data_IF_968006251165
#
_entry.id   IF_968006251165
#
_cell.length_a   1.000
_cell.length_b   1.000
_cell.length_c   1.000
_cell.angle_alpha   90.00
_cell.angle_beta   90.00
_cell.angle_gamma   90.00
#
_symmetry.space_group_name_H-M   'P 1'
#
loop_
_entity.id
_entity.type
_entity.pdbx_description
1 polymer ?
#
# COMPACT_ATOMS: atom_id res chain seq x y z
N UNK A 1 -91.64 12.81 -2.07
CA UNK A 1 -91.08 14.07 -1.32
C UNK A 1 -89.03 13.43 -1.80
N UNK A 2 -88.69 14.24 -2.89
CA UNK A 2 -87.33 14.21 -2.55
C UNK A 2 -86.75 12.98 -2.55
N UNK A 3 -86.12 12.51 -3.36
CA UNK A 3 -84.75 13.22 -3.90
C UNK A 3 -83.11 13.67 -3.05
N UNK A 4 -82.17 12.70 -2.72
CA UNK A 4 -80.87 13.79 -3.15
C UNK A 4 -79.54 12.50 -2.87
N UNK A 5 -79.18 11.80 -3.74
CA UNK A 5 -77.83 12.58 -4.58
C UNK A 5 -76.52 12.56 -3.05
N UNK A 6 -75.48 12.22 -3.48
CA UNK A 6 -73.85 12.22 -3.50
C UNK A 6 -72.74 11.31 -3.98
N UNK A 7 -73.06 11.44 -4.96
CA UNK A 7 -72.05 11.05 -5.79
C UNK A 7 -70.54 11.38 -5.72
N UNK A 8 -69.35 10.99 -4.98
CA UNK A 8 -68.28 11.39 -4.38
C UNK A 8 -67.11 11.02 -5.59
N UNK A 9 -67.04 12.29 -6.44
CA UNK A 9 -65.85 12.24 -7.32
C UNK A 9 -65.01 12.87 -6.72
N UNK A 10 -63.88 12.02 -7.05
CA UNK A 10 -62.55 12.00 -6.74
C UNK A 10 -61.87 13.93 -6.60
N UNK A 11 -60.88 13.37 -5.97
CA UNK A 11 -59.42 14.48 -6.52
C UNK A 11 -57.94 13.27 -5.58
N UNK A 12 -57.64 12.55 -5.84
CA UNK A 12 -56.33 11.77 -5.39
C UNK A 12 -55.63 13.04 -6.62
N UNK A 13 -54.47 13.74 -6.37
CA UNK A 13 -53.30 14.49 -7.07
C UNK A 13 -52.48 13.43 -7.48
N UNK A 14 -52.51 13.24 -8.53
CA UNK A 14 -51.83 12.70 -9.61
C UNK A 14 -50.38 13.00 -9.30
N UNK A 15 -49.36 12.26 -8.10
CA UNK A 15 -48.06 12.36 -7.83
C UNK A 15 -47.16 12.16 -8.71
N UNK A 16 -46.44 12.71 -10.02
CA UNK A 16 -45.80 12.21 -10.57
C UNK A 16 -44.92 11.74 -10.04
N UNK A 17 -44.56 10.74 -10.28
CA UNK A 17 -43.40 9.55 -9.83
C UNK A 17 -42.28 10.17 -10.70
N UNK A 18 -41.47 11.09 -10.19
CA UNK A 18 -40.29 11.14 -10.43
C UNK A 18 -39.36 10.28 -10.84
N UNK A 19 -39.59 9.96 -11.76
CA UNK A 19 -38.57 8.79 -12.38
C UNK A 19 -37.14 8.87 -12.07
N UNK A 20 -36.78 8.04 -11.10
CA UNK A 20 -35.64 7.75 -9.74
C UNK A 20 -34.83 8.08 -11.19
N UNK A 21 -33.63 9.42 -10.99
CA UNK A 21 -32.79 9.77 -12.15
C UNK A 21 -31.48 8.63 -11.99
N UNK A 22 -32.23 8.28 -13.69
CA UNK A 22 -31.08 6.89 -14.08
C UNK A 22 -29.63 7.07 -13.57
N UNK A 23 -29.30 6.77 -12.45
CA UNK A 23 -28.16 6.42 -11.88
C UNK A 23 -27.11 6.02 -12.82
N UNK A 24 -26.16 7.25 -13.35
CA UNK A 24 -25.27 6.91 -15.07
C UNK A 24 -24.52 5.00 -14.36
N UNK A 25 -24.85 4.52 -15.07
CA UNK A 25 -23.80 2.50 -14.77
C UNK A 25 -22.63 2.96 -14.94
N UNK A 26 -21.59 2.56 -14.78
CA UNK A 26 -20.07 2.79 -14.59
C UNK A 26 -20.32 1.30 -16.09
N UNK A 27 -19.29 1.40 -16.57
CA UNK A 27 -18.54 0.56 -17.30
C UNK A 27 -17.93 -0.74 -16.80
N UNK A 28 -18.29 -1.86 -17.69
CA UNK A 28 -17.10 -2.73 -17.20
C UNK A 28 -16.31 -2.70 -17.79
N UNK A 29 -15.68 -3.52 -16.37
CA UNK A 29 -14.03 -3.77 -16.82
C UNK A 29 -13.58 -5.09 -16.92
N UNK A 30 -12.88 -5.75 -17.80
CA UNK A 30 -12.33 -7.25 -17.59
C UNK A 30 -11.29 -7.40 -16.83
N UNK A 31 -10.49 -8.50 -16.54
CA UNK A 31 -9.94 -8.58 -15.86
C UNK A 31 -8.22 -8.22 -16.61
N UNK A 32 -7.73 -7.68 -16.21
CA UNK A 32 -6.38 -6.94 -16.81
C UNK A 32 -5.31 -8.06 -16.70
N UNK A 33 -4.01 -8.12 -17.67
CA UNK A 33 -2.98 -8.90 -17.43
C UNK A 33 -2.17 -9.19 -16.47
N UNK A 34 -2.73 -8.05 -15.45
CA UNK A 34 -1.80 -8.53 -14.03
C UNK A 34 -2.81 -8.82 -13.19
N UNK A 35 -4.26 -9.38 -12.87
CA UNK A 35 -5.24 -9.78 -12.41
C UNK A 35 -4.83 -10.76 -11.41
N UNK A 36 -3.92 -11.55 -11.19
CA UNK A 36 -2.87 -12.17 -10.10
C UNK A 36 -2.96 -11.54 -8.76
N UNK A 37 -2.46 -10.38 -9.00
CA UNK A 37 -2.02 -9.09 -7.90
C UNK A 37 -3.30 -8.90 -7.27
N UNK A 38 -4.75 -9.17 -7.32
CA UNK A 38 -6.10 -9.02 -7.31
C UNK A 38 -6.15 -9.14 -5.85
N UNK A 39 -6.71 -8.86 -4.87
CA UNK A 39 -6.71 -9.14 -3.32
C UNK A 39 -5.24 -9.57 -2.90
N UNK A 40 -4.03 -8.73 -3.05
CA UNK A 40 -2.99 -9.31 -2.77
C UNK A 40 -2.68 -7.98 -1.84
N UNK A 41 -1.40 -8.10 -1.67
CA UNK A 41 -0.64 -6.37 -0.96
C UNK A 41 -1.75 -5.14 -1.08
N UNK A 42 -1.80 -5.09 -2.42
CA UNK A 42 -2.01 -3.96 -3.87
C UNK A 42 -3.48 -3.94 -3.23
N UNK A 43 -4.64 -4.71 -2.79
CA UNK A 43 -5.99 -4.79 -2.14
C UNK A 43 -6.75 -5.40 -3.73
N UNK A 44 -7.90 -4.54 -3.59
CA UNK A 44 -9.07 -4.95 -4.59
C UNK A 44 -9.64 -3.59 -5.63
N UNK A 45 -8.59 -3.43 -6.29
CA UNK A 45 -8.60 -2.56 -7.89
C UNK A 45 -9.51 -3.77 -8.83
N UNK A 46 -10.96 -2.16 -9.03
CA UNK A 46 -11.47 -2.94 -10.30
C UNK A 46 -10.26 -2.97 -11.88
N UNK A 47 -9.50 -1.93 -11.49
CA UNK A 47 -8.92 -1.44 -12.87
C UNK A 47 -8.08 -3.16 -13.03
N UNK A 48 -7.62 -3.57 -11.73
CA UNK A 48 -6.81 -4.66 -12.11
C UNK A 48 -7.57 -6.32 -11.95
N UNK A 49 -8.50 -6.01 -10.97
CA UNK A 49 -9.30 -7.43 -10.76
C UNK A 49 -10.49 -7.59 -11.79
N UNK A 50 -10.95 -6.85 -13.02
CA UNK A 50 -12.11 -6.51 -13.38
C UNK A 50 -12.94 -6.42 -12.49
N UNK A 51 -14.51 -6.35 -13.19
CA UNK A 51 -15.84 -6.14 -12.20
C UNK A 51 -15.91 -7.19 -11.59
N UNK A 52 -16.04 -8.48 -12.80
CA UNK A 52 -16.96 -9.55 -11.38
C UNK A 52 -16.07 -9.74 -10.10
N UNK A 53 -14.59 -10.25 -10.21
CA UNK A 53 -13.94 -10.66 -9.27
C UNK A 53 -14.19 -9.00 -8.09
N UNK A 54 -14.00 -8.08 -8.71
CA UNK A 54 -14.13 -7.11 -7.49
C UNK A 54 -15.80 -7.00 -7.04
N UNK A 55 -16.39 -7.05 -7.48
CA UNK A 55 -17.96 -7.37 -6.89
C UNK A 55 -17.88 -8.45 -5.91
N UNK A 56 -17.01 -9.21 -5.91
CA UNK A 56 -17.20 -10.36 -5.11
C UNK A 56 -16.82 -10.10 -4.35
N UNK A 57 -16.05 -9.59 -3.43
CA UNK A 57 -15.71 -9.17 -2.31
C UNK A 57 -16.46 -8.32 -1.25
N UNK A 58 -17.91 -8.10 -1.89
CA UNK A 58 -18.91 -7.53 -1.04
C UNK A 58 -19.75 -8.32 -0.54
N UNK A 59 -19.61 -9.76 -0.97
CA UNK A 59 -20.35 -10.68 -0.20
C UNK A 59 -19.12 -11.95 0.67
N UNK A 60 -18.21 -11.17 0.33
CA UNK A 60 -16.44 -12.07 1.78
C UNK A 60 -16.58 -11.23 2.38
N UNK A 61 -17.21 -11.58 4.03
CA UNK A 61 -17.03 -10.61 5.05
C UNK A 61 -15.33 -10.76 5.59
N UNK A 62 -14.45 -11.36 5.02
CA UNK A 62 -12.59 -11.56 5.26
C UNK A 62 -12.43 -10.59 4.34
N UNK A 63 -12.72 -10.19 2.86
CA UNK A 63 -11.20 -9.59 2.68
C UNK A 63 -11.78 -7.97 2.49
N UNK A 64 -13.05 -7.92 2.79
CA UNK A 64 -13.35 -5.95 2.90
C UNK A 64 -14.27 -5.96 4.40
N UNK A 65 -13.67 -5.87 5.69
CA UNK A 65 -14.59 -5.36 6.64
C UNK A 65 -14.43 -3.52 7.13
N UNK A 66 -14.00 -3.14 5.78
CA UNK A 66 -14.72 -1.40 5.86
C UNK A 66 -15.55 -1.51 4.44
N UNK A 67 -16.96 -1.72 4.85
CA UNK A 67 -17.96 -1.81 3.74
C UNK A 67 -17.89 -0.34 3.11
N UNK A 68 -18.09 -0.48 1.77
CA UNK A 68 -17.94 0.92 1.21
C UNK A 68 -19.47 1.39 1.84
N UNK A 69 -19.88 2.65 2.03
CA UNK A 69 -20.97 3.02 2.84
C UNK A 69 -22.57 2.82 1.77
N UNK A 70 -21.93 2.81 0.41
CA UNK A 70 -22.59 2.44 -0.97
C UNK A 70 -23.30 0.94 -1.43
N UNK A 71 -21.79 -0.04 -1.15
CA UNK A 71 -22.43 -0.61 -1.26
C UNK A 71 -22.46 -2.32 -0.37
N UNK A 72 -23.40 -2.99 -0.43
CA UNK A 72 -23.84 -3.97 0.81
C UNK A 72 -23.54 -5.70 -0.03
N UNK A 73 -23.69 -6.03 -1.36
CA UNK A 73 -23.61 -7.00 -2.01
C UNK A 73 -22.87 -7.18 -3.52
N UNK A 74 -22.54 -8.06 -3.82
CA UNK A 74 -22.09 -8.30 -4.85
C UNK A 74 -23.24 -8.05 -6.09
N UNK A 75 -24.65 -8.55 -6.05
CA UNK A 75 -25.79 -8.16 -6.14
C UNK A 75 -25.86 -6.64 -6.76
N UNK A 76 -25.84 -5.81 -5.73
CA UNK A 76 -25.46 -4.63 -5.37
C UNK A 76 -24.54 -3.61 -6.54
N UNK A 77 -23.26 -4.49 -5.85
CA UNK A 77 -22.32 -3.75 -7.18
C UNK A 77 -22.38 -4.15 -8.79
N UNK A 78 -22.71 -5.56 -9.17
CA UNK A 78 -23.02 -5.42 -9.94
C UNK A 78 -24.11 -4.76 -11.13
N UNK A 79 -25.33 -4.70 -9.99
CA UNK A 79 -26.20 -4.07 -10.66
C UNK A 79 -25.86 -2.31 -10.80
N UNK A 80 -25.08 -1.57 -10.63
CA UNK A 80 -24.49 -0.63 -11.03
C UNK A 80 -23.47 -0.45 -12.02
N UNK A 81 -23.30 -1.38 -12.76
CA UNK A 81 -22.47 -2.20 -13.36
C UNK A 81 -23.33 -2.34 -15.11
N UNK A 82 -22.54 -1.69 -16.31
CA UNK A 82 -22.71 -2.03 -17.73
C UNK A 82 -22.94 -3.83 -17.63
N UNK A 83 -23.67 -4.56 -18.28
CA UNK A 83 -23.44 -5.85 -18.31
C UNK A 83 -22.45 -6.10 -19.53
N UNK A 84 -21.67 -7.23 -18.86
CA UNK A 84 -20.13 -7.50 -19.38
C UNK A 84 -20.31 -7.73 -21.02
N UNK A 85 -19.39 -7.46 -21.53
CA UNK A 85 -19.50 -7.28 -23.21
C UNK A 85 -19.59 -8.83 -23.59
N UNK A 86 -19.84 -9.33 -24.75
CA UNK A 86 -20.36 -10.41 -25.42
C UNK A 86 -19.41 -10.60 -26.02
N UNK A 87 -18.21 -10.41 -25.96
CA UNK A 87 -16.99 -10.03 -27.09
C UNK A 87 -15.90 -9.47 -25.91
N UNK A 88 -14.54 -10.59 -25.89
CA UNK A 88 -13.54 -10.07 -24.49
C UNK A 88 -13.32 -8.56 -25.93
N UNK A 89 -13.21 -7.15 -25.39
CA UNK A 89 -12.99 -6.49 -25.89
C UNK A 89 -11.73 -6.22 -25.48
N UNK A 90 -10.36 -6.38 -26.27
CA UNK A 90 -9.51 -6.92 -25.69
C UNK A 90 -8.48 -5.58 -26.26
N UNK A 91 -8.81 -4.80 -26.51
CA UNK A 91 -7.57 -3.42 -26.53
C UNK A 91 -8.89 -1.98 -26.37
N UNK A 92 -8.60 -1.49 -24.87
CA UNK A 92 -8.71 -0.04 -25.21
C UNK A 92 -8.18 0.56 -26.31
N UNK A 93 -9.07 1.77 -27.04
CA UNK A 93 -8.68 1.88 -28.23
C UNK A 93 -7.01 2.76 -27.64
N UNK A 94 -6.35 2.60 -28.38
CA UNK A 94 -4.75 2.76 -28.38
C UNK A 94 -4.80 4.59 -29.22
N UNK A 95 -5.22 5.32 -27.89
CA UNK A 95 -5.69 6.95 -28.21
C UNK A 95 -3.94 6.99 -28.76
N UNK A 96 -4.05 7.27 -30.51
CA UNK A 96 -2.36 7.40 -31.18
C UNK A 96 -1.86 8.52 -30.41
N UNK A 97 -2.59 9.42 -29.48
CA UNK A 97 -1.57 10.75 -28.89
C UNK A 97 -1.15 9.92 -27.57
N UNK A 98 0.34 9.74 -27.71
CA UNK A 98 0.73 9.67 -26.53
C UNK A 98 0.74 10.81 -25.31
N UNK A 99 0.56 10.66 -24.14
CA UNK A 99 0.68 11.86 -23.15
C UNK A 99 2.07 12.45 -22.97
N UNK A 100 2.23 13.45 -22.81
CA UNK A 100 3.55 14.17 -22.34
C UNK A 100 4.70 13.61 -21.51
N UNK A 101 5.69 13.18 -21.51
CA UNK A 101 6.34 12.65 -20.37
C UNK A 101 6.48 14.23 -19.58
N UNK A 102 6.62 13.42 -17.98
CA UNK A 102 6.25 14.89 -17.17
C UNK A 102 7.80 14.35 -16.43
N UNK A 103 8.19 15.36 -16.30
CA UNK A 103 9.52 15.77 -14.91
C UNK A 103 8.62 15.97 -13.49
N UNK A 104 9.18 15.69 -12.70
CA UNK A 104 9.00 15.82 -11.30
C UNK A 104 9.44 17.43 -10.94
N UNK A 105 8.74 18.26 -10.55
CA UNK A 105 8.80 19.68 -10.14
C UNK A 105 9.89 19.83 -9.43
N UNK A 106 10.09 18.74 -8.39
CA UNK A 106 11.32 19.44 -7.54
C UNK A 106 12.24 17.71 -7.44
N UNK A 107 13.05 17.75 -8.30
CA UNK A 107 13.52 16.13 -8.16
C UNK A 107 14.61 15.51 -7.19
N UNK A 108 14.71 16.88 -6.15
CA UNK A 108 15.38 16.08 -5.16
C UNK A 108 14.90 16.21 -3.58
N UNK A 109 13.38 16.26 -3.75
CA UNK A 109 12.63 16.27 -2.93
C UNK A 109 12.14 14.89 -2.61
N UNK A 110 11.37 14.57 -3.90
CA UNK A 110 10.94 13.29 -3.63
C UNK A 110 11.55 11.68 -3.10
N UNK A 111 13.21 11.86 -3.29
CA UNK A 111 13.96 10.74 -3.01
C UNK A 111 13.96 10.38 -1.11
N UNK A 112 14.03 12.51 -0.55
CA UNK A 112 14.41 12.08 0.65
C UNK A 112 13.20 12.82 1.27
N UNK A 113 12.32 13.63 1.07
CA UNK A 113 11.11 14.16 1.96
C UNK A 113 9.76 13.09 2.07
N UNK A 114 9.55 12.64 3.30
CA UNK A 114 8.30 11.78 3.39
C UNK A 114 7.05 11.97 2.98
N UNK A 115 7.14 13.31 2.03
CA UNK A 115 5.93 13.47 0.71
C UNK A 115 5.43 12.03 0.29
N UNK A 116 4.53 11.50 0.78
CA UNK A 116 3.59 10.77 0.80
C UNK A 116 3.22 10.45 -0.66
N UNK A 117 3.44 10.04 -1.35
CA UNK A 117 2.78 9.21 -2.98
C UNK A 117 2.44 10.69 -3.81
N UNK A 118 2.20 10.43 -4.98
CA UNK A 118 1.44 11.36 -6.05
C UNK A 118 0.47 11.47 -5.40
N UNK A 119 0.25 12.12 -3.97
CA UNK A 119 -0.79 12.54 -3.45
C UNK A 119 -1.37 13.79 -3.87
N UNK A 120 -2.67 14.26 -4.99
CA UNK A 120 -2.97 15.35 -5.06
C UNK A 120 -3.87 15.42 -5.98
N UNK A 121 -4.33 16.62 -6.61
CA UNK A 121 -5.38 16.49 -7.93
C UNK A 121 -4.30 16.81 -9.29
N UNK A 122 -2.84 17.32 -8.59
CA UNK A 122 -2.23 17.82 -9.64
C UNK A 122 -1.47 16.30 -10.07
N UNK A 123 -1.23 14.85 -9.44
CA UNK A 123 -0.91 13.57 -9.26
C UNK A 123 0.78 13.24 -10.27
N UNK A 124 0.85 13.05 -12.01
CA UNK A 124 1.37 13.12 -12.34
C UNK A 124 2.22 14.50 -13.03
N UNK A 125 1.60 15.59 -12.29
CA UNK A 125 2.53 16.70 -12.92
C UNK A 125 3.14 17.10 -11.59
N UNK A 126 3.03 16.61 -10.79
CA UNK A 126 3.84 17.27 -9.30
C UNK A 126 5.41 16.17 -8.95
N UNK A 127 4.62 14.77 -9.38
CA UNK A 127 5.94 13.84 -8.69
C UNK A 127 6.14 12.73 -10.16
N UNK A 128 6.06 13.47 -11.36
CA UNK A 128 6.54 13.38 -12.56
C UNK A 128 6.24 11.62 -13.22
N UNK A 129 6.08 11.52 -14.56
CA UNK A 129 5.64 10.11 -15.24
C UNK A 129 6.35 9.14 -14.79
N UNK A 130 7.42 8.67 -13.91
CA UNK A 130 8.16 7.59 -13.91
C UNK A 130 7.49 7.28 -12.31
N UNK A 131 7.55 8.13 -10.89
CA UNK A 131 7.30 7.79 -10.17
C UNK A 131 5.32 7.35 -9.81
N UNK A 132 4.97 8.68 -11.13
CA UNK A 132 3.03 8.23 -10.58
C UNK A 132 2.69 6.75 -11.63
N UNK A 133 3.26 6.31 -12.55
CA UNK A 133 3.64 4.71 -13.47
C UNK A 133 3.85 3.75 -12.44
N UNK A 134 4.79 4.28 -11.48
CA UNK A 134 5.60 3.00 -10.60
C UNK A 134 4.70 2.52 -9.59
N UNK A 135 3.81 4.09 -9.44
CA UNK A 135 2.43 3.36 -8.49
C UNK A 135 1.67 2.45 -8.61
N UNK A 136 0.86 2.24 -9.70
CA UNK A 136 0.44 1.16 -10.25
C UNK A 136 0.52 -0.48 -9.88
N UNK A 137 2.12 -0.25 -9.79
CA UNK A 137 2.75 -1.55 -9.16
C UNK A 137 2.57 -1.70 -7.87
N UNK A 138 1.83 -1.52 -6.81
CA UNK A 138 1.92 -0.74 -5.78
C UNK A 138 0.72 -0.50 -4.91
N UNK A 139 0.87 -0.77 -3.70
CA UNK A 139 -0.45 -0.87 -2.79
C UNK A 139 -0.87 0.90 -2.67
N UNK A 140 0.10 1.97 -3.43
CA UNK A 140 -0.28 3.16 -3.36
C UNK A 140 -0.90 3.56 -5.01
N UNK A 141 -1.46 2.11 -5.30
CA UNK A 141 -2.72 2.39 -6.70
C UNK A 141 -3.85 3.36 -6.53
N UNK A 142 -3.87 3.39 -5.06
CA UNK A 142 -5.23 4.02 -4.88
C UNK A 142 -5.04 5.48 -4.96
N UNK A 143 -3.34 6.20 -4.82
CA UNK A 143 -3.19 8.12 -5.09
C UNK A 143 -2.93 7.77 -6.62
N UNK A 144 -3.05 7.00 -7.16
CA UNK A 144 -3.43 7.22 -8.93
C UNK A 144 -4.83 7.59 -9.05
N UNK A 145 -4.98 7.92 -10.73
CA UNK A 145 -6.52 7.95 -11.27
C UNK A 145 -6.98 6.45 -11.35
N UNK A 146 -6.15 5.49 -11.83
CA UNK A 146 -6.19 3.84 -11.71
C UNK A 146 -7.18 3.70 -13.30
N UNK A 147 -6.26 4.60 -14.48
CA UNK A 147 -6.45 4.58 -15.66
C UNK A 147 -6.28 3.36 -16.32
N UNK A 148 -4.85 2.52 -15.57
CA UNK A 148 -4.33 1.38 -15.91
C UNK A 148 -3.99 0.54 -15.27
N UNK A 149 -3.95 -0.96 -15.03
CA UNK A 149 -3.75 -1.98 -14.64
C UNK A 149 -2.18 -2.11 -13.69
N UNK A 150 -1.25 -1.66 -14.47
CA UNK A 150 -0.29 -1.57 -14.00
C UNK A 150 0.90 -0.73 -14.58
N UNK A 151 2.06 -0.37 -14.09
CA UNK A 151 3.10 0.68 -14.35
C UNK A 151 3.61 0.23 -15.71
N UNK A 152 3.55 -0.87 -16.29
CA UNK A 152 4.08 -1.35 -17.62
C UNK A 152 2.79 -0.69 -18.94
N UNK A 153 1.43 -0.94 -18.99
CA UNK A 153 0.40 0.17 -19.35
C UNK A 153 0.40 1.27 -19.34
N UNK A 154 0.58 1.76 -18.02
CA UNK A 154 0.96 3.14 -17.47
C UNK A 154 2.31 3.83 -18.85
N UNK A 155 3.53 3.41 -18.50
CA UNK A 155 4.59 4.01 -19.26
C UNK A 155 4.16 3.53 -20.85
N UNK A 156 3.71 3.42 -21.36
CA UNK A 156 3.36 2.48 -22.96
C UNK A 156 2.22 3.45 -23.16
N UNK A 157 1.61 4.65 -22.12
CA UNK A 157 0.35 5.64 -22.89
C UNK A 157 1.25 6.89 -22.55
N UNK A 158 2.31 6.66 -22.46
CA UNK A 158 3.12 8.14 -22.89
C UNK A 158 3.92 8.07 -23.54
N UNK A 159 4.41 9.42 -24.26
CA UNK A 159 5.98 9.42 -24.34
C UNK A 159 7.21 9.15 -24.23
N UNK A 160 8.03 8.22 -24.98
CA UNK A 160 9.37 7.60 -24.13
C UNK A 160 10.35 9.37 -23.09
N UNK A 161 10.89 8.45 -21.65
CA UNK A 161 11.80 9.54 -21.39
C UNK A 161 12.98 9.96 -22.07
N UNK A 162 12.73 11.53 -21.66
CA UNK A 162 13.92 11.86 -23.08
C UNK A 162 15.17 11.26 -22.69
N UNK A 163 15.92 11.29 -23.93
CA UNK A 163 16.94 10.54 -23.53
C UNK A 163 18.53 10.90 -23.26
N UNK A 164 17.89 12.33 -23.33
CA UNK A 164 19.27 13.33 -22.50
C UNK A 164 18.99 13.59 -21.47
N UNK A 165 18.28 13.16 -19.99
CA UNK A 165 17.77 12.90 -18.81
C UNK A 165 19.35 12.69 -18.14
N UNK A 166 20.29 13.38 -17.87
CA UNK A 166 20.92 12.95 -17.20
C UNK A 166 20.48 12.69 -15.66
N UNK A 167 20.22 11.67 -15.00
CA UNK A 167 20.15 11.08 -13.73
C UNK A 167 21.06 11.50 -12.91
N UNK A 168 21.05 12.19 -11.93
CA UNK A 168 22.16 12.76 -10.76
C UNK A 168 22.04 11.65 -9.81
N UNK A 169 23.00 10.78 -9.86
CA UNK A 169 23.01 9.30 -8.77
C UNK A 169 22.49 9.95 -7.41
N UNK A 170 21.81 9.42 -7.09
CA UNK A 170 21.31 9.21 -5.50
C UNK A 170 22.45 9.00 -4.39
N UNK A 171 22.44 9.78 -3.76
CA UNK A 171 23.64 8.81 -2.35
C UNK A 171 22.87 7.46 -1.97
N UNK A 172 24.30 6.80 -1.88
CA UNK A 172 23.85 5.47 -0.66
C UNK A 172 23.50 6.06 0.51
N UNK A 173 22.27 6.06 0.64
CA UNK A 173 22.00 6.16 2.01
C UNK A 173 21.96 4.39 3.12
N UNK A 174 22.99 4.66 4.15
CA UNK A 174 23.23 3.21 4.93
C UNK A 174 21.91 3.40 5.68
N UNK A 175 21.42 1.69 6.48
CA UNK A 175 20.35 1.52 7.24
C UNK A 175 20.44 2.70 8.62
N UNK A 176 19.77 3.26 8.81
CA UNK A 176 19.14 4.20 9.72
C UNK A 176 19.82 3.74 10.99
N UNK A 177 20.97 4.01 11.77
CA UNK A 177 21.45 3.68 12.79
C UNK A 177 20.28 3.58 13.89
N UNK A 178 19.94 4.98 14.27
CA UNK A 178 18.57 5.38 15.45
C UNK A 178 17.49 6.04 14.88
N UNK A 179 16.86 5.57 14.40
CA UNK A 179 15.24 6.18 14.65
C UNK A 179 14.42 5.14 15.01
N UNK A 180 13.48 5.24 16.24
CA UNK A 180 12.25 4.25 16.07
C UNK A 180 11.44 4.08 15.31
N UNK A 181 11.13 5.27 14.26
CA UNK A 181 10.04 5.06 13.40
C UNK A 181 10.64 4.45 11.84
N UNK A 182 12.53 4.49 11.87
CA UNK A 182 12.49 3.83 10.10
C UNK A 182 12.57 2.69 10.20
N UNK A 183 13.68 2.34 11.51
CA UNK A 183 13.24 0.14 11.19
C UNK A 183 11.98 -0.38 11.40
N UNK A 184 11.02 0.62 11.80
CA UNK A 184 9.53 -0.14 12.13
C UNK A 184 8.87 -0.08 10.98
N UNK A 185 8.95 1.18 10.21
CA UNK A 185 8.60 1.76 8.35
C UNK A 185 8.92 0.91 7.88
N UNK A 186 10.09 0.72 7.52
CA UNK A 186 11.09 -0.15 7.08
C UNK A 186 10.50 -1.84 6.57
N UNK A 187 9.61 -1.83 5.33
CA UNK A 187 9.17 -3.11 4.94
C UNK A 187 7.63 -3.17 5.40
N UNK A 188 7.26 -2.65 7.08
CA UNK A 188 6.32 -2.82 7.17
C UNK A 188 5.06 -1.72 6.61
N UNK A 189 4.76 -0.61 6.65
CA UNK A 189 4.49 0.08 6.01
C UNK A 189 4.94 0.34 4.33
N UNK A 190 6.27 0.76 4.16
CA UNK A 190 6.85 0.91 2.71
C UNK A 190 8.17 0.35 2.61
N UNK A 191 8.99 0.21 1.76
CA UNK A 191 10.48 0.33 1.33
C UNK A 191 10.40 1.91 0.28
N UNK A 192 11.30 2.33 1.23
CA UNK A 192 12.37 3.38 0.63
C UNK A 192 13.35 3.94 1.13
N UNK A 193 14.17 4.66 0.94
CA UNK A 193 15.99 4.59 0.98
C UNK A 193 15.85 5.59 1.61
N UNK A 194 14.52 6.19 2.70
CA UNK A 194 14.99 7.21 3.52
C UNK A 194 14.10 6.34 5.28
N UNK A 195 13.46 5.23 4.66
CA UNK A 195 13.10 4.50 5.95
C UNK A 195 14.06 3.43 5.88
N UNK A 196 14.58 2.96 5.05
CA UNK A 196 14.85 1.53 4.63
C UNK A 196 16.60 1.33 4.51
N UNK A 197 17.40 2.65 4.22
CA UNK A 197 18.58 2.83 3.37
C UNK A 197 18.99 2.23 2.09
N UNK A 198 19.60 2.48 1.45
CA UNK A 198 19.36 2.14 -0.34
C UNK A 198 19.50 0.67 -0.23
N UNK A 199 20.30 -0.41 0.38
CA UNK A 199 20.20 -1.91 0.55
C UNK A 199 18.71 -2.30 0.31
N UNK A 200 18.39 -2.35 1.17
CA UNK A 200 16.96 -3.03 1.57
C UNK A 200 15.73 -2.50 0.57
N UNK A 201 15.58 -1.11 0.75
CA UNK A 201 15.16 -0.34 -0.16
C UNK A 201 15.16 -1.07 -2.00
N UNK A 202 16.43 -0.53 -2.47
CA UNK A 202 16.59 -1.74 -3.69
C UNK A 202 16.50 -3.38 -3.87
N UNK A 203 16.62 -3.98 -2.69
CA UNK A 203 16.25 -5.29 -3.20
C UNK A 203 14.55 -5.61 -2.47
N UNK A 204 14.03 -4.64 -2.25
CA UNK A 204 12.84 -4.98 -1.72
C UNK A 204 11.98 -4.78 -3.52
N UNK A 205 12.60 -4.02 -4.80
CA UNK A 205 11.98 -4.32 -5.81
C UNK A 205 11.74 -5.67 -6.28
N UNK A 206 12.55 -6.60 -5.99
CA UNK A 206 12.54 -8.00 -6.60
C UNK A 206 12.00 -8.94 -5.90
N UNK A 207 11.37 -8.39 -4.15
CA UNK A 207 11.33 -9.34 -3.35
C UNK A 207 9.57 -9.10 -2.68
N UNK A 208 9.38 -7.77 -2.75
CA UNK A 208 8.31 -7.24 -2.19
C UNK A 208 7.89 -5.84 -3.21
N UNK A 209 7.69 -6.04 -4.45
CA UNK A 209 7.55 -4.89 -5.10
C UNK A 209 6.17 -3.81 -4.92
N UNK A 210 5.30 -4.76 -4.38
CA UNK A 210 3.71 -4.12 -3.59
C UNK A 210 3.98 -2.67 -2.73
N UNK A 211 5.09 -2.57 -2.20
CA UNK A 211 5.83 -1.60 -1.15
C UNK A 211 6.88 -0.92 -0.89
N UNK A 212 7.11 -1.62 -2.59
CA UNK A 212 9.01 -0.95 -2.80
C UNK A 212 8.19 0.80 -3.36
N UNK A 213 8.59 1.68 -2.57
CA UNK A 213 8.61 3.21 -3.06
C UNK A 213 9.19 3.27 -4.21
N UNK A 214 8.94 3.63 -5.41
CA UNK A 214 9.38 3.78 -6.68
C UNK A 214 9.70 3.19 -7.99
N UNK A 215 10.50 3.70 -8.99
CA UNK A 215 9.53 3.69 -10.30
C UNK A 215 10.80 1.97 -10.79
N UNK A 216 11.86 2.07 -10.24
CA UNK A 216 12.78 1.20 -10.84
C UNK A 216 12.36 -0.45 -11.13
N UNK A 217 12.24 -0.91 -12.08
CA UNK A 217 12.23 -1.92 -12.61
C UNK A 217 12.16 -3.60 -11.63
N UNK A 218 13.61 -3.14 -10.98
CA UNK A 218 14.52 -4.23 -10.27
C UNK A 218 15.40 -3.93 -9.40
N UNK A 219 15.85 -4.16 -8.71
CA UNK A 219 17.10 -4.25 -7.80
C UNK A 219 18.35 -3.59 -8.60
N UNK A 220 18.80 -4.17 -9.42
CA UNK A 220 19.98 -3.60 -10.55
C UNK A 220 19.74 -2.23 -10.93
N UNK A 221 18.46 -2.32 -11.16
CA UNK A 221 18.20 -0.21 -11.91
C UNK A 221 18.02 0.55 -10.99
N UNK A 222 17.27 0.06 -9.67
CA UNK A 222 17.65 1.26 -8.40
C UNK A 222 19.10 0.72 -8.09
N UNK A 223 19.80 0.17 -7.63
CA UNK A 223 21.49 -0.04 -7.27
C UNK A 223 22.24 1.03 -8.43
N UNK A 224 21.81 0.79 -9.71
CA UNK A 224 22.51 1.87 -10.81
C UNK A 224 22.68 3.02 -10.71
N UNK A 225 21.20 3.55 -10.02
CA UNK A 225 20.59 4.93 -9.81
C UNK A 225 21.56 5.18 -8.46
N UNK A 226 21.84 5.05 -7.94
CA UNK A 226 22.78 5.19 -6.52
C UNK A 226 24.19 5.26 -6.78
N UNK A 227 24.83 6.09 -5.60
CA UNK A 227 26.45 5.71 -6.03
C UNK A 227 26.73 4.31 -5.41
N UNK A 228 28.21 4.23 -5.56
CA UNK A 228 28.59 3.15 -4.44
C UNK A 228 28.36 2.86 -3.29
N UNK A 229 28.01 1.98 -2.54
CA UNK A 229 27.78 1.24 -1.30
C UNK A 229 29.11 1.96 -0.40
N UNK A 230 29.38 2.59 0.71
CA UNK A 230 30.73 3.17 1.09
C UNK A 230 31.71 1.25 1.75
N UNK A 231 32.64 1.27 1.55
CA UNK A 231 33.54 0.36 1.96
C UNK A 231 32.55 0.16 3.65
N UNK A 232 32.43 -1.25 3.58
CA UNK A 232 32.02 -2.14 4.57
C UNK A 232 30.48 -1.99 5.24
N UNK A 233 29.85 -1.49 3.80
CA UNK A 233 28.22 -0.86 3.96
C UNK A 233 27.57 -2.47 3.46
N UNK A 234 28.25 -3.42 2.81
CA UNK A 234 27.36 -4.78 2.57
C UNK A 234 28.28 -6.13 3.07
N UNK A 235 29.44 -5.62 3.70
CA UNK A 235 30.34 -7.44 4.06
C UNK A 235 29.03 -8.57 4.36
N UNK A 236 27.97 -8.30 4.59
CA UNK A 236 27.03 -9.42 4.88
C UNK A 236 26.46 -9.53 3.83
N UNK A 237 26.54 -9.02 2.57
CA UNK A 237 25.82 -9.27 1.61
C UNK A 237 24.81 -10.75 1.32
N UNK A 238 24.87 -11.83 2.03
CA UNK A 238 24.70 -13.10 1.74
C UNK A 238 23.23 -13.28 1.83
N UNK A 239 22.37 -12.68 2.88
CA UNK A 239 21.07 -12.75 3.12
C UNK A 239 20.27 -11.54 3.90
N UNK A 240 20.48 -10.04 3.40
CA UNK A 240 19.66 -8.85 4.34
C UNK A 240 18.15 -9.46 4.35
N UNK A 241 17.69 -9.55 5.25
CA UNK A 241 16.45 -9.67 5.39
C UNK A 241 15.70 -8.71 5.30
N UNK A 242 14.30 -7.98 4.46
CA UNK A 242 13.92 -7.42 4.34
C UNK A 242 13.20 -6.47 5.52
N UNK A 243 13.08 -7.24 6.63
CA UNK A 243 12.68 -6.40 7.80
C UNK A 243 13.11 -6.86 9.39
N UNK A 244 13.31 -6.05 10.46
CA UNK A 244 13.79 -5.96 11.40
C UNK A 244 13.02 -6.39 12.26
N UNK A 245 13.70 -7.58 12.86
CA UNK A 245 13.17 -8.44 14.14
C UNK A 245 12.59 -7.46 15.14
N UNK A 246 11.09 -7.21 15.02
CA UNK A 246 10.57 -6.20 16.58
C UNK A 246 10.20 -7.36 18.15
N UNK A 247 9.86 -7.00 19.25
CA UNK A 247 10.17 -7.63 20.05
C UNK A 247 8.49 -6.92 20.54
N UNK A 248 7.32 -7.27 20.73
CA UNK A 248 6.19 -6.71 21.42
C UNK A 248 6.29 -6.49 22.50
N UNK A 249 5.48 -5.10 23.14
CA UNK A 249 5.27 -4.57 24.47
C UNK A 249 4.25 -5.55 25.23
N UNK A 250 3.40 -6.34 25.26
CA UNK A 250 2.47 -6.40 25.81
C UNK A 250 2.61 -8.61 25.47
N UNK A 251 2.69 -8.80 26.74
CA UNK A 251 2.21 -10.23 26.58
C UNK A 251 1.48 -10.48 28.25
N UNK A 252 0.06 -11.42 27.78
CA UNK A 252 -0.46 -11.51 26.74
C UNK A 252 -0.67 -10.65 25.81
N UNK A 253 -0.07 -10.72 24.33
CA UNK A 253 -0.83 -9.76 23.37
C UNK A 253 -2.40 -10.15 23.22
N UNK A 254 -3.21 -9.29 23.33
CA UNK A 254 -4.60 -9.17 22.92
C UNK A 254 -4.95 -8.11 22.18
N UNK A 255 -5.04 -8.98 20.62
CA UNK A 255 -5.82 -7.96 19.26
C UNK A 255 -6.01 -6.64 19.99
N UNK A 256 -5.57 -5.74 19.39
CA UNK A 256 -5.79 -4.58 19.91
C UNK A 256 -6.35 -3.91 18.53
N UNK A 257 -8.03 -4.02 18.93
CA UNK A 257 -9.58 -3.68 18.30
C UNK A 257 -9.87 -4.61 16.75
N UNK A 258 -11.01 -4.85 17.00
CA UNK A 258 -11.18 -5.34 15.33
C UNK A 258 -11.37 -4.43 13.89
N UNK A 259 -11.31 -3.39 14.47
CA UNK A 259 -11.21 -2.03 13.19
C UNK A 259 -9.43 -1.96 12.50
N UNK A 260 -9.39 -2.98 11.44
CA UNK A 260 -8.35 -3.61 10.96
C UNK A 260 -6.99 -2.71 10.17
N UNK A 261 -7.46 -1.63 9.71
CA UNK A 261 -6.51 -0.70 8.93
C UNK A 261 -5.28 -0.45 8.95
N UNK A 262 -4.97 -0.55 10.40
CA UNK A 262 -3.62 -0.23 10.85
C UNK A 262 -2.70 -1.83 11.25
N UNK A 263 -3.68 -2.46 11.51
CA UNK A 263 -3.30 -3.88 12.23
C UNK A 263 -2.02 -4.52 11.69
N UNK A 264 -1.14 -4.42 10.69
CA UNK A 264 0.15 -5.53 10.71
C UNK A 264 0.93 -4.88 10.96
N UNK A 265 1.04 -2.66 10.82
CA UNK A 265 1.63 -2.12 11.91
C UNK A 265 1.65 -2.27 13.01
N UNK A 266 0.82 -1.62 13.67
CA UNK A 266 0.28 -1.45 15.28
C UNK A 266 0.35 -2.66 16.05
N UNK A 267 -0.11 -3.50 15.18
CA UNK A 267 0.08 -5.17 16.01
C UNK A 267 1.62 -5.84 15.90
N UNK A 268 2.44 -5.18 14.81
CA UNK A 268 4.22 -5.34 15.27
C UNK A 268 4.45 -4.87 16.08
N UNK A 269 3.94 -3.77 16.67
CA UNK A 269 4.73 -2.99 17.35
C UNK A 269 4.21 -2.97 18.81
N UNK A 270 2.85 -3.64 18.90
CA UNK A 270 2.26 -4.13 20.43
C UNK A 270 3.37 -5.65 20.74
N UNK A 271 2.61 -6.11 19.65
CA UNK A 271 2.77 -7.86 20.02
C UNK A 271 3.85 -8.18 19.18
N UNK A 272 4.64 -7.79 18.17
CA UNK A 272 6.03 -7.95 17.89
C UNK A 272 6.13 -9.50 16.34
N UNK A 273 7.01 -9.11 16.03
CA UNK A 273 7.23 -10.05 14.50
C UNK A 273 6.61 -11.41 14.95
N UNK A 274 6.90 -12.50 15.81
CA UNK A 274 6.28 -13.57 16.31
C UNK A 274 4.82 -13.86 15.94
N UNK A 275 4.25 -12.97 16.92
CA UNK A 275 2.72 -12.74 17.04
C UNK A 275 2.00 -12.22 16.14
N UNK A 276 2.61 -11.44 14.85
CA UNK A 276 2.24 -11.06 13.67
C UNK A 276 2.27 -12.23 12.38
N UNK A 277 3.69 -13.21 12.53
CA UNK A 277 3.41 -14.03 11.89
C UNK A 277 2.88 -15.06 11.83
N UNK A 278 2.23 -15.16 13.27
CA UNK A 278 1.60 -16.41 13.71
C UNK A 278 0.42 -16.45 13.45
N UNK A 279 -0.32 -15.07 13.17
CA UNK A 279 -1.30 -14.69 12.73
C UNK A 279 -2.21 -15.35 11.03
N UNK A 280 -0.69 -15.30 10.10
CA UNK A 280 -0.62 -15.98 8.63
C UNK A 280 -1.23 -17.70 8.91
N UNK A 281 -1.30 -18.25 10.05
CA UNK A 281 -1.63 -19.29 10.43
C UNK A 281 -3.13 -19.76 10.40
N UNK A 282 -3.56 -18.89 10.84
CA UNK A 282 -5.19 -18.11 11.04
C UNK A 282 -5.66 -17.73 10.00
N UNK A 283 -6.47 -18.22 9.22
CA UNK A 283 -7.36 -17.62 8.09
C UNK A 283 -8.07 -16.57 8.58
N UNK A 284 -9.12 -16.88 9.61
CA UNK A 284 -9.49 -15.64 9.99
C UNK A 284 -8.95 -14.73 10.71
N UNK A 285 -7.92 -14.48 10.75
CA UNK A 285 -6.82 -13.51 11.33
C UNK A 285 -5.31 -12.97 10.47
N UNK A 286 -5.43 -13.37 9.53
CA UNK A 286 -4.43 -12.27 8.57
C UNK A 286 -4.65 -11.35 8.50
N UNK A 287 -3.08 -10.70 8.68
CA UNK A 287 -3.28 -9.26 8.47
C UNK A 287 -3.55 -8.64 7.48
N UNK A 288 -2.71 -9.37 6.04
CA UNK A 288 -2.96 -9.25 4.70
C UNK A 288 -2.90 -10.77 4.03
N UNK A 289 -2.39 -10.60 3.08
CA UNK A 289 -1.94 -11.72 1.80
C UNK A 289 -1.00 -11.67 1.27
N UNK A 290 0.40 -10.75 2.15
CA UNK A 290 1.68 -10.83 1.64
C UNK A 290 2.47 -12.02 1.95
N UNK A 291 1.98 -13.04 2.63
CA UNK A 291 2.58 -14.50 3.38
C UNK A 291 1.88 -15.57 2.93
N UNK A 292 2.02 -16.52 2.40
CA UNK A 292 1.37 -17.59 2.77
C UNK A 292 0.98 -18.12 4.45
N UNK A 293 1.85 -18.12 4.91
CA UNK A 293 1.49 -18.79 6.49
C UNK A 293 2.97 -18.57 7.09
N UNK A 294 3.34 -18.43 8.55
CA UNK A 294 3.76 -17.88 9.60
C UNK A 294 5.09 -17.72 9.36
N UNK A 295 5.59 -19.38 8.25
CA UNK A 295 7.19 -19.49 7.94
C UNK A 295 7.61 -18.69 6.85
N UNK A 296 7.10 -18.53 6.18
CA UNK A 296 7.60 -17.49 5.11
C UNK A 296 6.85 -15.82 5.60
N UNK A 297 6.65 -15.72 6.44
CA UNK A 297 6.74 -14.64 7.46
C UNK A 297 7.79 -13.85 7.99
N UNK A 298 7.99 -15.18 8.97
CA UNK A 298 9.43 -14.95 9.42
C UNK A 298 10.73 -15.02 8.73
N UNK A 299 11.02 -15.57 7.77
CA UNK A 299 11.93 -16.05 6.73
C UNK A 299 12.26 -14.16 5.86
N UNK A 300 10.96 -13.04 6.14
CA UNK A 300 11.42 -11.94 5.76
C UNK A 300 12.09 -11.11 6.64
N UNK A 301 11.89 -11.50 7.92
CA UNK A 301 12.90 -10.67 9.35
C UNK A 301 13.94 -11.52 9.35
N UNK A 302 14.30 -10.58 10.14
CA UNK A 302 16.11 -11.03 10.72
C UNK A 302 15.73 -12.11 11.64
N UNK A 303 16.56 -12.80 12.36
CA UNK A 303 16.81 -13.61 12.86
C UNK A 303 16.53 -13.06 14.24
N UNK A 304 15.45 -13.91 15.15
CA UNK A 304 15.66 -13.42 16.06
C UNK A 304 16.43 -13.41 17.17
N UNK A 305 16.88 -12.15 17.36
CA UNK A 305 18.61 -11.60 18.13
C UNK A 305 18.55 -12.35 19.84
N UNK A 306 19.23 -12.96 19.85
CA UNK A 306 19.06 -14.05 21.00
C UNK A 306 19.61 -13.30 22.59
N UNK A 307 19.36 -12.11 22.30
CA UNK A 307 19.61 -10.20 23.69
C UNK A 307 18.23 -9.83 23.53
N UNK A 308 17.06 -10.24 22.49
CA UNK A 308 15.51 -9.79 22.56
C UNK A 308 16.31 -8.51 21.77
N UNK A 309 14.72 -8.30 20.15
CA UNK A 309 15.11 -7.84 19.54
C UNK A 309 14.84 -6.01 19.67
N UNK A 310 14.13 -5.15 18.50
CA UNK A 310 14.08 -3.88 18.76
C UNK A 310 12.57 -3.63 19.67
N UNK A 311 12.69 -2.81 20.14
CA UNK A 311 11.48 -2.35 21.23
C UNK A 311 10.78 -1.14 20.58
N UNK A 312 9.55 -1.73 20.42
CA UNK A 312 8.83 -0.16 20.51
C UNK A 312 8.51 0.86 21.50
N UNK A 313 8.32 1.94 21.66
CA UNK A 313 7.79 2.54 22.86
C UNK A 313 6.65 3.22 22.36
N UNK A 314 5.41 2.77 22.14
CA UNK A 314 4.34 3.70 22.03
C UNK A 314 3.78 5.05 22.63
N UNK A 315 4.68 5.09 24.07
CA UNK A 315 4.18 6.20 24.80
C UNK A 315 5.06 6.92 24.58
N UNK A 316 6.37 6.96 23.94
CA UNK A 316 6.90 8.24 23.30
C UNK A 316 6.38 9.02 21.85
N UNK A 317 5.58 7.95 21.70
CA UNK A 317 5.46 8.55 20.02
C UNK A 317 3.82 9.26 20.49
N UNK A 318 3.01 9.31 21.87
CA UNK A 318 1.82 10.02 22.15
C UNK A 318 2.58 11.05 22.67
N UNK A 319 3.84 11.50 22.83
CA UNK A 319 4.29 12.86 23.53
C UNK A 319 4.31 12.62 25.28
N UNK A 320 4.25 11.41 25.57
CA UNK A 320 4.13 10.67 26.99
C UNK A 320 5.65 11.18 27.91
N UNK A 321 6.03 11.74 28.81
CA UNK A 321 6.99 11.96 29.66
C UNK A 321 8.21 10.57 30.21
N UNK A 322 7.62 9.32 29.87
CA UNK A 322 7.49 8.25 30.49
C UNK A 322 8.54 7.55 30.11
N UNK A 323 8.97 7.48 29.38
CA UNK A 323 9.77 6.61 27.99
C UNK A 323 11.09 5.89 28.81
N UNK A 324 11.33 6.55 30.19
CA UNK A 324 12.35 5.51 31.18
C UNK A 324 12.16 4.36 31.22
N UNK A 325 10.73 3.75 31.52
CA UNK A 325 10.56 2.69 32.27
C UNK A 325 10.46 1.47 31.35
N UNK A 326 10.69 1.59 29.91
CA UNK A 326 10.90 0.58 29.02
C UNK A 326 11.98 -0.08 28.69
N UNK A 327 13.28 0.33 28.77
CA UNK A 327 14.18 -0.32 28.39
C UNK A 327 15.04 -0.94 29.55
N UNK A 328 14.39 -1.45 30.39
CA UNK A 328 14.43 -3.02 31.04
C UNK A 328 14.59 -4.78 30.75
N UNK A 329 13.69 -4.78 30.05
CA UNK A 329 13.80 -5.75 29.42
C UNK A 329 14.11 -5.51 27.36
N UNK A 330 14.60 -4.42 26.76
CA UNK A 330 14.74 -4.35 25.74
C UNK A 330 16.22 -3.04 25.63
N UNK A 331 16.96 -3.81 24.92
CA UNK A 331 18.45 -3.03 24.34
C UNK A 331 17.60 -1.45 23.59
N UNK A 332 17.26 -0.73 24.52
CA UNK A 332 16.82 0.98 24.03
C UNK A 332 18.59 1.43 25.07
N UNK A 333 19.06 1.97 23.74
CA UNK A 333 20.55 2.39 23.93
C UNK A 333 21.27 2.15 25.20
N UNK A 334 21.98 1.17 25.61
CA UNK A 334 23.18 0.89 26.57
C UNK A 334 24.05 1.38 25.86
N UNK A 335 24.44 1.49 24.06
CA UNK A 335 25.73 2.03 23.89
C UNK A 335 25.62 3.58 23.61
N UNK A 336 24.72 4.50 23.78
CA UNK A 336 24.74 6.12 23.94
C UNK A 336 26.15 6.09 25.26
N UNK A 337 25.38 5.94 26.32
CA UNK A 337 26.67 5.54 27.13
C UNK A 337 27.80 4.89 27.13
N UNK A 338 28.24 4.42 26.51
CA UNK A 338 29.82 3.84 26.02
C UNK A 338 30.43 4.32 25.16
N UNK A 339 29.69 5.29 24.28
CA UNK A 339 30.29 6.31 23.32
C UNK A 339 30.94 7.52 23.83
N UNK A 340 29.89 8.04 24.60
CA UNK A 340 30.30 9.41 25.19
C UNK A 340 31.21 9.30 27.17
N UNK A 341 31.65 7.87 26.95
CA UNK A 341 32.85 7.96 27.85
C UNK A 341 33.86 7.62 26.82
N UNK A 342 34.30 7.52 25.47
CA UNK A 342 35.40 7.55 25.04
C UNK A 342 36.07 8.99 24.11
N UNK A 343 35.17 9.81 24.30
CA UNK A 343 35.74 10.92 24.36
C UNK A 343 35.84 11.78 25.31
#
# INVERSE_FOLDING_TARGET
MMLDNLVALLLFPLLATADPERIPKTPWMMPSSVVDRCGGPIGYHEVICGTEKYCEIFDNPMTFQGKPWHMQSKSQCLAGREPPPTIASTSVPLNNHLLPWLEPKNPRDYPYLGHAFCAGNEGEADCGTALYCGAYDTHWISYTRKEYASSAECLAARAPEPANRVREKLPYALEPKNIFYLKYNCGNAEFSDFYCGTKRFCLAFDRERAYAKGYYANSTECFAAHETPPPGADDNAAASPLRSWVVGEDEPCESPNKDKRLFATDALARCGTKWLCEQYDAPSNRPDTRYRNAAECLAAFEPQPGDGGYCFDLRHWRGGRDAAYHCARCKCEERRHKEALVE
#
